data_IF_022951414725
#
_entry.id   IF_022951414725
#
_cell.length_a   1.000
_cell.length_b   1.000
_cell.length_c   1.000
_cell.angle_alpha   90.00
_cell.angle_beta   90.00
_cell.angle_gamma   90.00
#
_symmetry.space_group_name_H-M   'P 1'
#
loop_
_entity.id
_entity.type
_entity.pdbx_description
1 polymer ?
#
# COMPACT_ATOMS: atom_id res chain seq x y z
N UNK A 1 1.86 37.96 -15.86
CA UNK A 1 1.54 36.34 -16.02
C UNK A 1 2.67 35.25 -15.99
N UNK A 2 1.90 34.72 -14.26
CA UNK A 2 2.88 33.62 -13.34
C UNK A 2 3.26 32.75 -14.67
N UNK A 3 4.40 32.53 -14.97
CA UNK A 3 4.95 31.38 -15.32
C UNK A 3 4.94 30.12 -14.42
N UNK A 4 3.74 29.58 -14.48
CA UNK A 4 3.76 28.17 -13.64
C UNK A 4 4.67 27.09 -14.62
N UNK A 5 6.09 27.05 -13.73
CA UNK A 5 6.63 26.06 -14.01
C UNK A 5 6.20 24.51 -13.55
N UNK A 6 5.46 23.90 -14.52
CA UNK A 6 5.83 22.55 -14.08
C UNK A 6 7.01 21.90 -13.79
N UNK A 7 7.50 21.78 -12.77
CA UNK A 7 8.47 20.76 -11.74
C UNK A 7 8.22 19.45 -12.28
N UNK A 8 8.19 18.67 -13.60
CA UNK A 8 7.90 17.68 -13.24
C UNK A 8 8.60 17.16 -11.70
N UNK A 9 7.77 16.72 -10.88
CA UNK A 9 7.89 15.99 -9.49
C UNK A 9 8.19 14.26 -9.99
N UNK A 10 9.25 14.27 -9.92
CA UNK A 10 10.12 12.77 -9.91
C UNK A 10 9.51 11.89 -8.90
N UNK A 11 8.72 11.04 -9.53
CA UNK A 11 8.29 10.26 -8.16
C UNK A 11 9.38 9.21 -7.38
N UNK A 12 8.96 8.91 -6.19
CA UNK A 12 10.03 8.32 -5.13
C UNK A 12 8.93 7.51 -4.43
N UNK A 13 9.67 6.40 -4.19
CA UNK A 13 9.79 5.19 -3.72
C UNK A 13 9.33 5.14 -1.82
N UNK A 14 8.00 5.12 -1.52
CA UNK A 14 7.34 5.37 -0.29
C UNK A 14 7.78 4.28 0.10
N UNK A 15 7.11 4.64 2.11
CA UNK A 15 7.16 3.12 2.75
C UNK A 15 5.77 2.38 1.64
N UNK A 16 4.64 2.76 1.60
CA UNK A 16 3.11 2.17 0.52
C UNK A 16 4.24 1.46 -0.33
N UNK A 17 5.32 1.66 -1.38
CA UNK A 17 5.26 1.27 -2.37
C UNK A 17 5.84 0.21 -1.74
N UNK A 18 6.53 -0.33 -0.99
CA UNK A 18 7.22 -1.35 -0.07
C UNK A 18 6.64 -2.39 0.48
N UNK A 19 5.34 -1.89 1.28
CA UNK A 19 4.36 -2.67 1.34
C UNK A 19 3.54 -3.44 0.70
N UNK A 20 3.36 -2.46 -0.52
CA UNK A 20 2.48 -2.73 -1.75
C UNK A 20 3.16 -3.69 -2.74
N UNK A 21 4.55 -4.22 -2.46
CA UNK A 21 5.80 -4.93 -3.86
C UNK A 21 5.45 -6.14 -2.54
N UNK A 22 5.34 -6.01 -1.25
CA UNK A 22 5.49 -7.49 -0.72
C UNK A 22 4.30 -7.60 -0.31
N UNK A 23 3.03 -7.14 -0.56
CA UNK A 23 1.88 -7.43 -1.13
C UNK A 23 1.79 -8.49 -2.10
N UNK A 24 2.09 -7.83 -3.29
CA UNK A 24 2.08 -8.60 -4.80
C UNK A 24 2.73 -9.89 -4.88
N UNK A 25 3.97 -9.79 -4.23
CA UNK A 25 4.99 -11.03 -3.49
C UNK A 25 3.94 -12.18 -3.18
N UNK A 26 3.54 -11.88 -1.83
CA UNK A 26 3.06 -12.51 -1.15
C UNK A 26 1.69 -13.53 -1.97
N UNK A 27 1.10 -12.49 -2.38
CA UNK A 27 -0.12 -12.86 -3.72
C UNK A 27 0.08 -13.79 -4.73
N UNK A 28 1.45 -13.76 -5.32
CA UNK A 28 1.80 -14.29 -6.20
C UNK A 28 1.70 -15.70 -5.86
N UNK A 29 2.75 -15.68 -4.35
CA UNK A 29 2.84 -17.05 -3.98
C UNK A 29 1.78 -17.80 -3.87
N UNK A 30 0.50 -16.74 -3.25
CA UNK A 30 -0.97 -17.92 -2.96
C UNK A 30 -1.58 -18.00 -4.10
N UNK A 31 -1.16 -17.51 -5.14
CA UNK A 31 -2.03 -17.84 -6.33
C UNK A 31 -1.30 -19.33 -7.09
N UNK A 32 0.03 -19.78 -6.78
CA UNK A 32 1.34 -20.43 -7.32
C UNK A 32 0.55 -21.69 -6.23
N UNK A 33 0.66 -21.74 -4.99
CA UNK A 33 0.59 -22.56 -4.18
C UNK A 33 -1.28 -22.18 -3.27
N UNK A 34 -2.37 -22.12 -3.81
CA UNK A 34 -3.21 -21.92 -2.86
C UNK A 34 -4.08 -22.73 -1.66
N UNK A 35 -3.47 -24.25 -1.56
CA UNK A 35 -3.58 -24.71 -0.54
C UNK A 35 -4.84 -25.97 -1.17
N UNK A 36 -5.33 -27.08 -0.43
CA UNK A 36 -5.84 -28.21 -0.35
C UNK A 36 -7.77 -27.55 -0.61
N UNK A 37 -8.06 -26.19 -0.13
CA UNK A 37 -9.02 -25.83 0.08
C UNK A 37 -9.46 -24.58 -1.35
N UNK A 38 -8.22 -24.15 -1.57
CA UNK A 38 -8.10 -22.96 -2.51
C UNK A 38 -8.09 -21.28 -2.01
N UNK A 39 -8.16 -21.56 -0.12
CA UNK A 39 -8.01 -20.20 -0.04
C UNK A 39 -7.03 -19.16 -0.09
N UNK A 40 -5.72 -20.02 -0.63
CA UNK A 40 -5.04 -18.90 -1.29
C UNK A 40 -5.50 -18.31 -2.28
N UNK A 41 -6.22 -18.79 -3.01
CA UNK A 41 -6.46 -17.39 -3.94
C UNK A 41 -7.87 -15.97 -3.73
N UNK A 42 -8.48 -16.71 -2.53
CA UNK A 42 -9.05 -15.59 -1.98
C UNK A 42 -8.33 -14.68 -1.31
N UNK A 43 -6.93 -15.27 -0.28
CA UNK A 43 -6.21 -14.17 -0.12
C UNK A 43 -5.26 -13.50 -0.98
N UNK A 44 -4.70 -13.90 -2.14
CA UNK A 44 -4.22 -13.23 -3.66
C UNK A 44 -5.20 -12.27 -3.85
N UNK A 45 -6.71 -12.49 -4.39
CA UNK A 45 -7.15 -11.50 -4.74
C UNK A 45 -7.53 -10.21 -3.90
N UNK A 46 -7.49 -10.73 -2.35
CA UNK A 46 -7.63 -9.69 -1.34
C UNK A 46 -6.52 -8.99 -1.28
N UNK A 47 -5.40 -9.57 -1.16
CA UNK A 47 -3.87 -8.98 -0.97
C UNK A 47 -3.62 -7.83 -2.54
N UNK A 48 -3.92 -8.62 -3.69
CA UNK A 48 -3.63 -7.76 -4.80
C UNK A 48 -4.59 -6.44 -4.58
N UNK A 49 -6.11 -6.51 -4.40
CA UNK A 49 -6.78 -5.06 -4.03
C UNK A 49 -6.27 -4.43 -3.17
N UNK A 50 -5.91 -4.80 -2.27
CA UNK A 50 -4.70 -3.97 -1.03
C UNK A 50 -3.82 -3.09 -1.44
N UNK A 51 -3.07 -3.56 -2.28
CA UNK A 51 -2.00 -3.75 -3.20
C UNK A 51 -2.00 -2.42 -3.86
N UNK A 52 -3.03 -2.25 -4.68
CA UNK A 52 -3.71 -1.43 -5.63
C UNK A 52 -3.87 -0.47 -4.99
N UNK A 53 -5.14 -0.35 -4.01
CA UNK A 53 -5.24 0.66 -3.09
C UNK A 53 -4.30 1.28 -2.30
N UNK A 54 -2.89 1.30 -1.94
CA UNK A 54 -2.07 1.48 -1.32
C UNK A 54 -1.32 2.23 -2.05
N UNK A 55 -1.34 1.75 -3.58
CA UNK A 55 -0.60 2.30 -4.89
C UNK A 55 -1.50 3.95 -4.84
N UNK A 56 -2.34 3.57 -5.31
CA UNK A 56 -3.05 4.49 -5.53
C UNK A 56 -3.73 5.61 -4.71
N UNK A 57 -3.74 5.60 -3.47
CA UNK A 57 -3.33 6.87 -2.23
C UNK A 57 -1.60 7.26 -2.15
N UNK A 58 -0.88 6.24 -2.10
CA UNK A 58 0.45 7.18 -2.09
C UNK A 58 0.68 7.81 -3.30
N UNK A 59 0.07 7.21 -4.71
CA UNK A 59 0.15 8.50 -5.93
C UNK A 59 -0.52 10.07 -5.60
N UNK A 60 -1.95 9.84 -4.80
CA UNK A 60 -2.66 10.68 -4.35
C UNK A 60 -1.64 11.47 -3.41
N UNK A 61 -0.93 10.98 -2.61
CA UNK A 61 -0.26 11.66 -1.44
C UNK A 61 1.07 12.53 -1.77
N UNK A 62 1.50 11.87 -2.90
CA UNK A 62 2.66 12.35 -3.70
C UNK A 62 2.48 13.43 -4.61
N UNK A 63 1.24 13.54 -4.99
CA UNK A 63 1.10 14.74 -5.60
C UNK A 63 0.12 15.74 -5.22
N UNK A 64 -0.43 15.82 -3.76
CA UNK A 64 -0.90 16.35 -3.07
C UNK A 64 0.14 16.83 -2.06
N UNK A 65 1.09 16.27 -1.33
CA UNK A 65 1.99 16.79 -0.28
C UNK A 65 3.29 17.10 -0.57
N UNK A 66 4.08 17.68 -0.74
CA UNK A 66 5.61 17.70 -1.38
C UNK A 66 6.70 17.54 -0.28
N UNK A 67 6.38 17.23 1.04
CA UNK A 67 7.31 16.79 2.09
C UNK A 67 7.10 15.58 1.97
N UNK A 68 8.09 14.21 1.67
CA UNK A 68 7.67 13.34 1.54
C UNK A 68 8.01 12.14 2.98
N UNK A 69 8.62 12.91 4.19
CA UNK A 69 9.00 12.49 5.51
C UNK A 69 7.08 12.34 6.19
N UNK A 70 6.57 13.64 5.22
CA UNK A 70 4.95 13.83 6.00
C UNK A 70 4.47 12.19 5.53
N UNK A 71 4.70 12.15 4.13
CA UNK A 71 4.20 10.73 3.51
C UNK A 71 4.20 9.53 4.29
N UNK A 72 5.23 9.40 4.27
CA UNK A 72 5.90 8.25 4.85
C UNK A 72 5.49 8.21 6.31
N UNK A 73 5.24 9.07 7.42
CA UNK A 73 5.10 9.48 8.39
C UNK A 73 3.65 8.72 8.79
N UNK A 74 2.61 9.23 7.52
CA UNK A 74 1.13 8.94 7.65
C UNK A 74 1.00 7.72 7.14
N UNK A 75 2.36 6.99 5.89
CA UNK A 75 1.61 5.85 5.81
C UNK A 75 1.99 4.54 6.72
N UNK A 76 3.14 4.85 7.82
CA UNK A 76 3.46 4.06 9.06
C UNK A 76 2.57 4.44 9.67
N UNK A 77 2.05 5.08 10.23
CA UNK A 77 1.16 5.48 11.15
C UNK A 77 -0.52 4.79 10.64
N UNK A 78 -1.09 5.00 9.45
CA UNK A 78 -1.99 4.08 8.86
C UNK A 78 -1.60 2.51 9.39
N UNK A 79 -0.77 1.79 8.92
CA UNK A 79 -0.35 0.67 9.05
C UNK A 79 -0.23 0.45 10.43
N UNK A 80 0.01 0.99 11.24
CA UNK A 80 0.32 0.72 12.81
C UNK A 80 -1.54 0.33 13.57
N UNK A 81 -2.08 1.82 12.82
CA UNK A 81 -3.46 1.37 13.62
C UNK A 81 -4.09 0.42 12.73
N UNK A 82 -4.01 -0.18 11.31
CA UNK A 82 -4.69 -1.09 10.84
C UNK A 82 -4.28 -2.65 11.75
N UNK A 83 -3.35 -2.78 12.02
CA UNK A 83 -2.48 -3.61 12.70
C UNK A 83 -3.09 -3.67 14.06
N UNK A 84 -2.69 -2.40 14.88
CA UNK A 84 -3.60 -2.71 15.79
C UNK A 84 -5.15 -3.09 15.99
N UNK A 85 -5.77 -2.63 14.95
CA UNK A 85 -7.56 -3.00 14.58
C UNK A 85 -7.61 -4.22 14.46
N UNK A 86 -6.68 -4.79 13.40
CA UNK A 86 -7.08 -6.44 13.26
C UNK A 86 -6.74 -7.37 14.47
N UNK A 87 -5.80 -6.65 15.28
CA UNK A 87 -5.18 -7.64 16.28
C UNK A 87 -6.64 -7.20 17.43
N UNK A 88 -7.24 -6.20 17.78
CA UNK A 88 -8.41 -5.85 18.68
C UNK A 88 -9.23 -7.40 18.07
N UNK A 89 -10.01 -7.19 17.34
CA UNK A 89 -10.87 -7.78 16.29
C UNK A 89 -10.80 -9.37 16.16
N UNK A 90 -9.31 -9.70 16.49
CA UNK A 90 -8.90 -11.55 16.36
C UNK A 90 -8.81 -11.76 17.97
N UNK A 91 -8.59 -10.90 19.09
CA UNK A 91 -8.36 -11.55 20.38
C UNK A 91 -9.69 -11.52 21.10
N UNK A 92 -10.94 -11.26 20.85
CA UNK A 92 -11.92 -10.86 21.30
C UNK A 92 -12.67 -12.07 20.87
#
# INVERSE_FOLDING_TARGET
>A
MKNIIFTEKKYRSTFGNIVSLLAIVISIYNFIYPGTEGWGWLICINLCFYAILILCVDFIFQKLYHNYIIINSIEILAIIIIYKLNYLTTTD
#
